data_IF_186778813624
#
_entry.id   IF_186778813624
#
_cell.length_a   1.000
_cell.length_b   1.000
_cell.length_c   1.000
_cell.angle_alpha   90.00
_cell.angle_beta   90.00
_cell.angle_gamma   90.00
#
_symmetry.space_group_name_H-M   'P 1'
#
loop_
_entity.id
_entity.type
_entity.pdbx_description
1 polymer ?
#
# COMPACT_ATOMS: atom_id res chain seq x y z
N UNK A 1 -14.31 28.69 30.91
CA UNK A 1 -14.89 28.35 29.89
C UNK A 1 -14.85 26.75 29.41
N UNK A 2 -15.66 25.66 29.59
CA UNK A 2 -15.80 24.34 29.18
C UNK A 2 -15.06 23.99 28.10
N UNK A 3 -14.32 22.66 28.05
CA UNK A 3 -13.21 22.21 27.62
C UNK A 3 -14.80 21.29 26.72
N UNK A 4 -15.53 21.42 25.43
CA UNK A 4 -16.39 21.05 24.89
C UNK A 4 -15.06 19.35 24.37
N UNK A 5 -15.16 18.33 24.85
CA UNK A 5 -14.91 17.04 24.72
C UNK A 5 -15.91 16.91 23.01
N UNK A 6 -14.83 16.85 22.00
CA UNK A 6 -15.55 16.25 20.82
C UNK A 6 -15.54 15.06 20.93
N UNK A 7 -17.06 15.42 20.34
CA UNK A 7 -17.87 13.94 20.55
C UNK A 7 -17.14 13.42 19.52
N UNK A 8 -16.83 12.19 19.94
CA UNK A 8 -16.29 10.86 18.85
C UNK A 8 -17.33 10.28 18.50
N UNK A 9 -17.19 10.65 16.86
CA UNK A 9 -17.88 10.44 15.65
C UNK A 9 -17.29 9.17 15.42
N UNK A 10 -18.68 8.21 15.68
CA UNK A 10 -18.39 6.79 15.49
C UNK A 10 -18.71 6.86 13.78
N UNK A 11 -17.59 6.41 13.43
CA UNK A 11 -17.65 6.86 11.48
C UNK A 11 -18.50 4.95 11.45
N UNK A 12 -19.34 4.74 10.84
CA UNK A 12 -19.82 3.57 9.95
C UNK A 12 -18.53 3.40 9.16
N UNK A 13 -18.05 1.98 8.88
CA UNK A 13 -17.15 1.53 7.98
C UNK A 13 -18.24 0.45 7.22
N UNK A 14 -19.09 -0.33 7.92
CA UNK A 14 -19.92 -0.85 7.06
C UNK A 14 -20.72 -0.10 6.48
N UNK A 15 -21.66 1.15 7.01
CA UNK A 15 -22.71 2.12 5.59
C UNK A 15 -22.07 3.50 5.97
N UNK A 16 -22.42 3.74 4.33
CA UNK A 16 -23.06 3.28 3.61
C UNK A 16 -21.99 2.17 2.90
N UNK A 17 -23.07 1.23 2.29
CA UNK A 17 -22.04 0.05 1.02
C UNK A 17 -22.12 0.34 -0.06
N UNK A 18 -20.69 -0.04 -0.34
CA UNK A 18 -20.09 0.47 -1.95
C UNK A 18 -20.81 -0.96 -2.25
N UNK A 19 -21.04 -0.86 -3.96
CA UNK A 19 -21.35 -1.55 -5.00
C UNK A 19 -20.57 -2.86 -5.06
N UNK A 20 -20.75 -4.32 -5.24
CA UNK A 20 -19.80 -5.05 -5.82
C UNK A 20 -18.54 -4.50 -6.89
N UNK A 21 -19.29 -4.08 -8.72
CA UNK A 21 -18.74 -3.01 -9.01
C UNK A 21 -17.32 -1.90 -8.60
N UNK A 22 -17.80 -1.19 -7.77
CA UNK A 22 -17.09 -0.07 -7.06
C UNK A 22 -15.79 -1.06 -6.71
N UNK A 23 -16.25 -1.95 -5.53
CA UNK A 23 -14.63 -3.07 -4.99
C UNK A 23 -14.38 -3.50 -6.27
N UNK A 24 -15.04 -4.05 -7.00
CA UNK A 24 -14.04 -4.85 -8.13
C UNK A 24 -12.76 -3.94 -9.16
N UNK A 25 -13.75 -2.50 -9.05
CA UNK A 25 -12.93 -1.52 -10.09
C UNK A 25 -11.92 -0.98 -8.78
N UNK A 26 -11.87 -0.86 -7.98
CA UNK A 26 -10.86 -0.80 -7.03
C UNK A 26 -9.88 -2.01 -6.84
N UNK A 27 -10.04 -3.11 -6.58
CA UNK A 27 -9.42 -4.17 -6.71
C UNK A 27 -8.28 -4.54 -8.01
N UNK A 28 -9.12 -4.16 -9.30
CA UNK A 28 -8.78 -4.00 -10.58
C UNK A 28 -7.80 -2.73 -10.39
N UNK A 29 -7.77 -1.67 -10.12
CA UNK A 29 -7.09 -0.94 -9.96
C UNK A 29 -5.94 -0.84 -9.41
N UNK A 30 -5.89 -2.32 -7.88
CA UNK A 30 -4.86 -2.32 -6.95
C UNK A 30 -3.55 -3.56 -7.68
N UNK A 31 -4.50 -4.21 -8.91
CA UNK A 31 -3.40 -5.01 -9.60
C UNK A 31 -2.25 -4.36 -10.90
N UNK A 32 -2.93 -3.18 -11.01
CA UNK A 32 -2.05 -2.28 -11.84
C UNK A 32 -1.15 -1.39 -11.18
N UNK A 33 -0.73 -1.47 -9.89
CA UNK A 33 -0.07 -0.30 -8.95
C UNK A 33 1.51 -0.92 -9.50
N UNK A 34 1.42 -1.85 -10.03
CA UNK A 34 3.06 -2.22 -9.96
C UNK A 34 3.86 -2.61 -12.02
N UNK A 35 2.26 -1.91 -12.63
CA UNK A 35 2.63 -2.05 -14.19
C UNK A 35 3.17 -0.89 -14.79
N UNK A 36 4.15 -1.31 -15.56
CA UNK A 36 4.63 0.72 -15.57
C UNK A 36 3.68 0.86 -17.22
N UNK A 37 3.49 1.79 -17.14
CA UNK A 37 2.53 2.76 -18.10
C UNK A 37 3.35 3.80 -18.86
N UNK A 38 4.58 3.61 -19.92
CA UNK A 38 5.81 4.54 -20.06
C UNK A 38 5.26 5.51 -20.61
N UNK A 39 4.47 5.58 -21.19
CA UNK A 39 3.74 6.44 -22.25
C UNK A 39 2.54 7.82 -21.29
N UNK A 40 2.77 7.63 -19.68
CA UNK A 40 1.85 7.89 -18.86
C UNK A 40 2.59 9.34 -18.92
N UNK A 41 1.77 10.19 -19.03
CA UNK A 41 1.67 11.39 -18.97
C UNK A 41 1.76 12.16 -17.01
N UNK A 42 2.46 12.50 -16.39
CA UNK A 42 1.83 13.36 -15.72
C UNK A 42 0.78 14.22 -15.36
N UNK A 43 -0.54 14.11 -14.95
CA UNK A 43 -1.66 15.23 -15.21
C UNK A 43 -1.03 16.86 -15.25
N UNK A 44 -1.79 17.39 -15.80
CA UNK A 44 -1.63 19.10 -16.26
C UNK A 44 -2.97 19.56 -15.90
N UNK A 45 -2.93 20.42 -15.75
CA UNK A 45 -3.74 21.26 -15.03
C UNK A 45 -4.05 21.15 -13.62
N UNK A 46 -5.25 22.01 -12.90
CA UNK A 46 -5.76 22.13 -11.33
C UNK A 46 -6.03 20.28 -10.98
N UNK A 47 -5.40 19.75 -10.15
CA UNK A 47 -6.27 19.30 -9.76
C UNK A 47 -7.86 18.94 -8.87
N UNK A 48 -8.58 18.21 -9.15
CA UNK A 48 -9.85 18.29 -8.22
C UNK A 48 -10.09 18.47 -6.69
N UNK A 49 -10.35 19.56 -6.12
CA UNK A 49 -9.68 19.73 -4.75
C UNK A 49 -10.43 18.90 -4.15
N UNK A 50 -9.41 17.99 -3.17
CA UNK A 50 -10.32 17.19 -1.57
C UNK A 50 -11.39 18.48 -1.17
N UNK A 51 -12.78 16.93 -0.62
CA UNK A 51 -13.66 17.63 0.38
C UNK A 51 -13.32 16.83 1.57
N UNK A 52 -14.28 17.78 2.50
CA UNK A 52 -14.19 17.23 3.80
C UNK A 52 -15.33 15.91 3.39
N UNK A 53 -14.53 14.82 3.77
CA UNK A 53 -15.33 13.24 3.83
C UNK A 53 -14.54 12.27 2.98
N UNK A 54 -13.51 13.41 2.29
CA UNK A 54 -12.90 12.18 1.28
C UNK A 54 -12.03 10.80 2.09
N UNK A 55 -11.69 11.10 2.76
CA UNK A 55 -10.99 10.01 3.70
C UNK A 55 -11.82 9.18 4.55
N UNK A 56 -12.51 9.70 4.74
CA UNK A 56 -13.71 8.51 5.43
C UNK A 56 -14.08 8.00 4.62
N UNK A 57 -14.95 8.25 3.00
CA UNK A 57 -15.41 7.39 1.68
C UNK A 57 -14.27 6.68 1.70
N UNK A 58 -13.15 7.40 1.13
CA UNK A 58 -12.05 6.69 1.03
C UNK A 58 -11.53 4.80 1.79
N UNK A 59 -11.20 5.38 3.35
CA UNK A 59 -10.87 4.53 4.00
C UNK A 59 -12.30 3.36 4.03
N UNK A 60 -13.74 4.02 4.17
CA UNK A 60 -14.74 2.77 4.00
C UNK A 60 -14.45 1.96 3.03
N UNK A 61 -14.11 2.05 1.66
CA UNK A 61 -14.18 1.36 0.68
C UNK A 61 -13.16 0.91 1.17
N UNK A 62 -11.86 1.00 1.45
CA UNK A 62 -10.49 0.04 1.44
C UNK A 62 -11.12 -0.75 2.60
N UNK A 63 -12.12 -0.63 3.79
CA UNK A 63 -12.41 -1.56 4.99
C UNK A 63 -12.77 -2.80 4.23
N UNK A 64 -14.55 -2.13 3.58
CA UNK A 64 -15.07 -3.34 2.70
C UNK A 64 -14.49 -3.60 1.48
N UNK A 65 -13.59 -3.61 0.98
CA UNK A 65 -12.84 -4.49 -0.56
C UNK A 65 -12.01 -5.49 0.78
N UNK A 66 -11.56 -5.33 1.91
CA UNK A 66 -10.56 -6.55 2.88
C UNK A 66 -11.90 -7.56 3.25
N UNK A 67 -13.29 -6.31 3.98
CA UNK A 67 -13.67 -7.17 4.81
C UNK A 67 -14.52 -8.37 3.84
N UNK A 68 -15.04 -7.83 2.87
CA UNK A 68 -15.80 -8.79 1.59
C UNK A 68 -14.99 -9.36 0.99
N UNK A 69 -13.99 -9.37 0.60
CA UNK A 69 -12.80 -9.93 0.00
C UNK A 69 -12.05 -10.94 0.26
N UNK A 70 -11.96 -10.81 1.86
CA UNK A 70 -11.20 -12.27 2.36
C UNK A 70 -12.02 -12.56 3.61
N UNK A 71 -12.45 -13.89 3.30
CA UNK A 71 -12.65 -14.82 4.31
C UNK A 71 -11.69 -15.40 4.97
N UNK A 72 -11.35 -15.06 6.52
CA UNK A 72 -10.35 -15.41 6.82
C UNK A 72 -10.31 -16.79 7.60
N UNK A 73 -11.53 -17.33 7.92
CA UNK A 73 -11.44 -18.86 8.03
C UNK A 73 -10.37 -19.66 6.75
N UNK A 74 -11.12 -19.25 5.73
CA UNK A 74 -10.48 -19.82 4.20
C UNK A 74 -9.05 -19.38 4.18
N UNK A 75 -8.48 -18.03 4.15
CA UNK A 75 -7.31 -17.66 4.09
C UNK A 75 -6.42 -18.24 5.27
N UNK A 76 -6.59 -18.33 6.21
CA UNK A 76 -6.04 -19.60 7.19
C UNK A 76 -5.63 -20.70 6.82
N UNK A 77 -7.05 -21.34 6.27
CA UNK A 77 -6.56 -23.04 5.16
C UNK A 77 -5.78 -22.80 4.51
N UNK A 78 -5.82 -21.82 3.81
CA UNK A 78 -4.91 -21.75 2.72
C UNK A 78 -3.10 -21.50 2.97
N UNK A 79 -3.12 -20.51 4.19
CA UNK A 79 -1.86 -20.80 4.95
C UNK A 79 -1.56 -22.05 5.42
N UNK A 80 -2.31 -22.66 5.42
CA UNK A 80 -1.74 -23.68 6.64
C UNK A 80 -1.33 -24.97 5.17
N UNK A 81 -2.01 -24.84 4.14
CA UNK A 81 -2.21 -25.63 3.17
C UNK A 81 -0.46 -25.70 2.49
N UNK A 82 -0.59 -24.42 2.10
CA UNK A 82 0.97 -23.71 1.80
C UNK A 82 2.47 -24.08 2.72
N UNK A 83 2.05 -24.01 3.93
CA UNK A 83 2.98 -24.21 4.97
C UNK A 83 3.31 -25.73 5.06
N UNK A 84 2.19 -26.56 5.25
CA UNK A 84 2.71 -28.13 5.37
C UNK A 84 3.37 -28.10 4.16
N UNK A 85 2.82 -27.79 2.60
CA UNK A 85 3.92 -28.32 1.41
C UNK A 85 5.50 -27.91 1.77
N UNK A 86 5.42 -26.75 2.67
CA UNK A 86 6.99 -26.02 2.55
C UNK A 86 6.89 -25.04 0.99
N UNK A 87 5.36 -24.47 0.70
CA UNK A 87 5.47 -23.97 -0.43
C UNK A 87 4.09 -24.18 -1.57
N UNK A 88 4.34 -23.60 -2.63
CA UNK A 88 2.99 -23.98 -3.75
C UNK A 88 3.11 -23.82 -4.84
N UNK A 89 2.80 -24.49 -5.63
CA UNK A 89 3.40 -24.72 -7.08
C UNK A 89 1.94 -24.38 -8.15
N UNK A 90 0.68 -24.47 -7.14
CA UNK A 90 -0.42 -24.52 -7.50
C UNK A 90 -0.51 -23.30 -7.88
N UNK A 91 -0.89 -22.82 -9.43
CA UNK A 91 -1.01 -20.79 -9.16
C UNK A 91 -2.65 -20.41 -9.30
N UNK A 92 -3.35 -21.40 -8.24
CA UNK A 92 -5.09 -20.56 -7.93
C UNK A 92 -4.30 -20.60 -6.67
N UNK A 93 -3.59 -21.28 -5.66
CA UNK A 93 -3.06 -21.24 -4.68
C UNK A 93 -2.39 -19.62 -4.23
N UNK A 94 -1.35 -19.59 -5.05
CA UNK A 94 -0.51 -18.64 -5.55
C UNK A 94 -1.33 -16.86 -5.52
N UNK A 95 -2.06 -17.01 -6.46
CA UNK A 95 -2.87 -16.40 -6.95
C UNK A 95 -3.70 -15.57 -5.46
N UNK A 96 -4.52 -16.71 -4.84
CA UNK A 96 -5.94 -16.40 -3.76
C UNK A 96 -4.58 -15.98 -2.62
N UNK A 97 -3.31 -16.07 -2.35
CA UNK A 97 -2.38 -15.55 -1.61
C UNK A 97 -2.22 -14.10 -2.10
N UNK A 98 -1.85 -13.89 -3.16
CA UNK A 98 -1.44 -12.56 -3.92
C UNK A 98 -2.89 -11.90 -3.16
N UNK A 99 -3.83 -12.34 -3.35
CA UNK A 99 -5.48 -11.26 -3.97
C UNK A 99 -5.42 -10.43 -2.37
N UNK A 100 -5.03 -11.80 -1.46
CA UNK A 100 -5.80 -11.69 0.14
C UNK A 100 -4.32 -10.48 0.56
N UNK A 101 -2.92 -10.67 0.06
CA UNK A 101 -2.23 -10.09 0.39
C UNK A 101 -2.52 -8.35 -0.02
N UNK A 102 -2.74 -8.02 -1.18
CA UNK A 102 -2.86 -7.10 -1.83
C UNK A 102 -4.05 -6.24 -1.15
N UNK A 103 -4.79 -7.06 -0.47
CA UNK A 103 -5.86 -6.41 -0.11
C UNK A 103 -5.56 -6.27 1.55
N UNK A 104 -4.47 -6.77 1.94
CA UNK A 104 -4.40 -6.24 3.24
C UNK A 104 -3.67 -5.27 3.55
N UNK A 105 -2.54 -5.20 2.20
CA UNK A 105 -1.72 -3.87 1.78
C UNK A 105 -2.22 -2.86 1.62
N UNK A 106 -3.19 -2.89 0.96
CA UNK A 106 -3.96 -1.64 0.53
C UNK A 106 -4.84 -1.02 1.74
N UNK A 107 -5.61 -1.29 2.39
CA UNK A 107 -6.11 -1.19 3.68
C UNK A 107 -4.74 -0.76 4.80
N UNK A 108 -3.45 -1.01 4.86
CA UNK A 108 -2.58 -0.50 5.56
C UNK A 108 -2.22 0.49 5.26
N UNK A 109 -2.18 0.79 3.85
CA UNK A 109 -1.54 1.74 2.91
C UNK A 109 -3.09 2.94 3.56
N UNK A 110 -4.70 2.52 3.52
CA UNK A 110 -5.08 3.42 3.88
C UNK A 110 -4.89 4.15 5.38
N UNK A 111 -4.77 3.29 6.41
CA UNK A 111 -4.22 3.47 7.60
C UNK A 111 -3.51 4.61 7.87
N UNK A 112 -2.29 4.56 6.78
CA UNK A 112 -1.55 5.71 6.85
C UNK A 112 -1.79 7.29 6.03
N UNK A 113 -2.57 6.32 5.08
CA UNK A 113 -3.14 7.83 4.38
C UNK A 113 -4.23 8.50 4.99
N UNK A 114 -5.03 7.88 5.35
CA UNK A 114 -6.28 8.47 5.86
C UNK A 114 -6.87 8.67 6.81
N UNK A 115 -6.09 8.19 7.99
CA UNK A 115 -6.01 7.73 9.41
C UNK A 115 -5.21 9.40 9.46
N UNK A 116 -5.84 10.21 10.79
CA UNK A 116 -5.37 11.39 11.10
C UNK A 116 -4.37 11.00 11.76
N UNK A 117 -3.54 9.69 12.34
CA UNK A 117 -2.59 9.35 13.16
C UNK A 117 -1.49 8.81 11.94
N UNK A 118 -1.66 9.03 10.76
CA UNK A 118 -1.14 8.54 9.65
C UNK A 118 0.02 7.30 9.89
N UNK A 119 -0.45 6.67 10.45
CA UNK A 119 0.53 5.69 11.07
C UNK A 119 -0.40 3.80 10.55
N UNK A 120 0.52 3.01 10.42
CA UNK A 120 0.00 1.64 10.37
C UNK A 120 -0.93 0.98 11.87
N UNK A 121 -1.62 0.61 12.33
CA UNK A 121 -1.87 -0.14 13.76
C UNK A 121 -0.81 -1.65 13.44
N UNK A 122 -0.10 -1.81 14.79
CA UNK A 122 0.72 -2.80 14.64
C UNK A 122 0.53 -3.62 14.23
N UNK A 123 -0.74 -4.69 14.31
CA UNK A 123 -1.45 -6.12 14.04
C UNK A 123 -1.08 -5.97 12.74
N UNK A 124 -2.09 -4.61 12.09
CA UNK A 124 -2.34 -5.08 10.51
C UNK A 124 -0.96 -4.71 9.86
N UNK A 125 0.34 -3.99 10.67
CA UNK A 125 1.52 -3.96 9.93
C UNK A 125 2.10 -5.66 9.79
N UNK A 126 2.64 -6.32 11.20
CA UNK A 126 2.52 -7.74 11.50
C UNK A 126 1.97 -8.62 10.62
N UNK A 127 0.47 -8.63 10.40
CA UNK A 127 -0.04 -9.63 9.38
C UNK A 127 0.33 -9.41 7.99
N UNK A 128 0.58 -8.26 7.57
CA UNK A 128 0.99 -7.69 6.34
C UNK A 128 2.39 -7.93 6.03
N UNK A 129 3.10 -8.22 7.24
CA UNK A 129 4.82 -8.14 6.83
C UNK A 129 4.87 -9.84 7.07
N UNK A 130 4.21 -10.60 7.53
CA UNK A 130 4.35 -11.84 7.57
C UNK A 130 3.55 -12.54 6.17
N UNK A 131 2.70 -11.87 5.93
CA UNK A 131 2.35 -12.24 4.14
C UNK A 131 3.21 -11.69 3.34
N UNK A 132 3.88 -11.00 3.61
CA UNK A 132 5.22 -10.45 2.69
C UNK A 132 6.41 -11.91 2.69
N UNK A 133 6.78 -11.96 3.45
CA UNK A 133 7.89 -13.04 3.79
C UNK A 133 7.52 -14.15 3.97
N UNK A 134 6.48 -14.94 3.90
CA UNK A 134 5.97 -16.03 3.89
C UNK A 134 6.28 -16.16 2.08
N UNK A 135 5.32 -14.65 0.97
CA UNK A 135 5.09 -14.95 -0.29
C UNK A 135 7.25 -15.09 -0.77
N UNK A 136 8.17 -14.18 0.06
CA UNK A 136 9.12 -14.10 -0.72
C UNK A 136 9.76 -15.30 -0.45
N UNK A 137 9.55 -16.58 0.83
CA UNK A 137 10.12 -17.90 0.95
C UNK A 137 9.70 -18.80 -0.08
N UNK A 138 8.20 -18.46 -0.44
CA UNK A 138 7.70 -19.74 -1.49
C UNK A 138 7.82 -19.20 -2.60
N UNK A 139 7.84 -18.13 -3.10
CA UNK A 139 8.23 -17.84 -4.53
C UNK A 139 9.87 -18.29 -4.60
N UNK A 140 10.52 -17.79 -3.64
CA UNK A 140 11.94 -18.76 -3.77
C UNK A 140 12.23 -19.98 -3.30
N UNK A 141 11.49 -21.01 -3.23
CA UNK A 141 11.49 -22.09 -3.07
C UNK A 141 11.90 -22.16 -1.79
N UNK A 142 11.89 -21.45 -0.56
CA UNK A 142 12.89 -22.05 0.82
C UNK A 142 11.95 -22.65 2.00
N UNK A 143 11.94 -24.32 1.33
CA UNK A 143 10.76 -24.32 2.48
C UNK A 143 11.05 -24.54 4.06
N UNK A 144 11.74 -24.30 4.45
CA UNK A 144 11.99 -24.18 5.57
C UNK A 144 11.63 -22.68 6.25
N UNK A 145 11.38 -21.64 5.69
CA UNK A 145 11.40 -20.16 6.15
C UNK A 145 10.05 -20.09 5.63
N UNK A 146 9.27 -20.66 4.44
CA UNK A 146 7.82 -20.70 4.64
C UNK A 146 7.45 -21.46 5.51
N UNK A 147 7.70 -22.44 6.28
CA UNK A 147 7.19 -23.25 6.80
C UNK A 147 7.06 -22.34 8.39
N UNK A 148 8.25 -21.71 8.55
CA UNK A 148 8.08 -20.43 9.72
C UNK A 148 7.89 -19.71 9.63
N UNK A 149 7.37 -18.63 8.61
CA UNK A 149 6.89 -17.36 8.24
C UNK A 149 5.09 -18.12 7.99
N UNK A 150 5.08 -19.14 7.61
CA UNK A 150 3.51 -19.43 7.55
C UNK A 150 3.04 -19.82 8.53
N UNK A 151 3.59 -20.38 9.76
CA UNK A 151 3.10 -20.47 11.12
C UNK A 151 2.83 -19.53 12.30
N UNK A 152 4.08 -18.65 11.86
CA UNK A 152 3.41 -17.44 12.15
C UNK A 152 2.22 -16.74 11.72
N UNK A 153 1.99 -16.26 10.46
CA UNK A 153 0.71 -16.16 9.99
C UNK A 153 -0.40 -17.14 9.94
N UNK A 154 -0.55 -18.05 9.92
CA UNK A 154 -1.20 -18.76 10.60
C UNK A 154 -1.75 -18.82 12.05
N UNK A 155 -0.77 -18.39 13.05
CA UNK A 155 -1.40 -17.93 14.16
C UNK A 155 -1.94 -16.59 14.46
N UNK A 156 -1.53 -15.78 13.99
CA UNK A 156 -1.73 -14.57 13.46
C UNK A 156 -3.02 -14.26 13.17
N UNK A 157 -3.15 -14.74 11.68
CA UNK A 157 -5.04 -15.23 11.68
C UNK A 157 -5.62 -16.21 12.42
N UNK A 158 -5.78 -16.31 13.67
CA UNK A 158 -6.37 -17.15 14.66
C UNK A 158 -7.63 -15.69 15.09
N UNK A 159 -8.60 -16.58 15.37
CA UNK A 159 -9.64 -15.34 15.76
C UNK A 159 -9.68 -14.46 17.15
N UNK A 160 -8.70 -14.59 18.37
CA UNK A 160 -8.26 -13.58 19.28
C UNK A 160 -7.12 -12.92 18.19
N UNK A 161 -6.28 -13.12 17.86
CA UNK A 161 -5.55 -12.14 17.46
C UNK A 161 -6.06 -11.35 16.27
N UNK A 162 -7.03 -12.02 15.46
CA UNK A 162 -7.49 -11.16 14.65
C UNK A 162 -8.85 -10.62 14.55
N UNK A 163 -9.59 -10.61 15.54
CA UNK A 163 -10.29 -9.56 16.53
C UNK A 163 -9.52 -8.43 17.13
N UNK A 164 -8.40 -8.36 17.04
CA UNK A 164 -7.42 -6.92 17.20
C UNK A 164 -7.30 -5.93 16.56
N UNK A 165 -6.83 -7.31 15.37
CA UNK A 165 -6.41 -6.38 13.81
C UNK A 165 -7.91 -5.59 13.46
N UNK A 166 -9.12 -6.23 13.63
CA UNK A 166 -10.14 -5.84 13.86
C UNK A 166 -11.02 -4.66 14.11
N UNK A 167 -10.62 -4.82 15.19
CA UNK A 167 -10.59 -3.79 16.49
C UNK A 167 -9.89 -2.39 16.34
N UNK A 168 -8.45 -3.02 15.98
CA UNK A 168 -7.73 -1.60 15.40
C UNK A 168 -7.84 -0.92 14.41
N UNK A 169 -8.22 -1.51 13.26
CA UNK A 169 -9.03 -1.00 12.21
C UNK A 169 -10.34 -0.25 12.02
N UNK A 170 -11.15 -0.83 13.03
CA UNK A 170 -12.45 -0.41 13.76
C UNK A 170 -12.19 1.26 13.98
N UNK A 171 -11.21 1.25 14.92
CA UNK A 171 -11.29 2.61 15.75
C UNK A 171 -10.19 3.55 14.84
N UNK A 172 -10.82 3.62 13.84
CA UNK A 172 -10.37 4.45 12.56
C UNK A 172 -10.53 6.23 13.05
N UNK A 173 -9.99 6.89 12.56
CA UNK A 173 -10.28 8.48 12.71
C UNK A 173 -9.98 9.42 11.44
N UNK A 174 -10.93 9.96 10.90
CA UNK A 174 -10.82 10.45 9.25
C UNK A 174 -9.89 11.63 9.43
N UNK A 175 -8.65 11.33 9.19
CA UNK A 175 -7.71 12.83 8.29
C UNK A 175 -8.61 14.21 8.08
N UNK A 176 -8.53 15.32 8.65
CA UNK A 176 -8.87 16.30 7.99
C UNK A 176 -8.43 16.37 6.39
N UNK A 177 -8.87 17.64 5.76
CA UNK A 177 -8.14 18.11 4.18
C UNK A 177 -7.19 18.34 5.09
N UNK A 178 -6.80 19.25 5.46
CA UNK A 178 -5.70 19.87 5.94
C UNK A 178 -4.59 18.91 6.44
N UNK A 179 -4.95 17.95 7.39
CA UNK A 179 -4.38 17.36 8.13
C UNK A 179 -3.45 16.09 6.35
N UNK A 180 -4.22 15.78 5.61
CA UNK A 180 -3.92 14.80 4.68
C UNK A 180 -2.46 15.53 3.35
N UNK A 181 -3.20 16.95 3.48
CA UNK A 181 -2.21 17.63 2.88
C UNK A 181 -0.84 17.75 3.23
N UNK A 182 -0.89 18.09 4.58
CA UNK A 182 -0.03 18.22 5.57
C UNK A 182 1.13 17.12 5.62
N UNK A 183 0.12 15.76 5.58
CA UNK A 183 1.01 14.81 5.32
C UNK A 183 1.70 14.06 4.06
N UNK A 184 1.11 14.56 3.11
CA UNK A 184 1.26 14.72 1.80
C UNK A 184 2.60 15.03 1.54
N UNK A 185 2.54 16.57 1.97
CA UNK A 185 3.72 17.53 1.48
C UNK A 185 5.02 17.23 2.70
N UNK A 186 5.37 16.26 3.95
CA UNK A 186 5.86 15.29 4.32
C UNK A 186 6.63 14.59 3.92
N UNK A 187 5.91 13.97 2.92
CA UNK A 187 6.27 12.18 2.22
C UNK A 187 6.72 13.05 1.52
N UNK A 188 6.47 14.57 0.51
CA UNK A 188 7.44 14.85 -0.94
C UNK A 188 8.73 15.44 -0.34
N UNK A 189 8.61 15.96 1.08
CA UNK A 189 9.89 16.23 1.75
C UNK A 189 11.02 15.47 1.68
N UNK A 190 10.67 14.07 2.23
CA UNK A 190 11.17 12.99 2.39
C UNK A 190 11.76 13.03 0.81
N UNK A 191 10.93 12.59 0.17
CA UNK A 191 11.83 12.38 -1.39
C UNK A 191 12.69 13.28 -2.07
N UNK A 192 12.05 14.63 -2.02
CA UNK A 192 13.01 15.76 -1.90
C UNK A 192 14.49 15.25 -1.07
N UNK A 193 14.20 15.08 -0.04
CA UNK A 193 15.63 14.80 1.03
C UNK A 193 16.69 14.04 0.47
N UNK A 194 16.02 12.85 -0.09
CA UNK A 194 16.42 11.85 -0.71
C UNK A 194 17.26 11.80 -2.12
N UNK A 195 16.60 12.72 -3.26
CA UNK A 195 17.29 12.95 -4.56
C UNK A 195 18.12 14.07 -4.19
N UNK A 196 18.00 14.81 -3.08
CA UNK A 196 19.38 15.67 -2.85
C UNK A 196 20.40 15.25 -2.95
N UNK A 197 20.94 13.86 -2.46
CA UNK A 197 22.07 13.48 -1.98
C UNK A 197 22.61 12.89 -3.34
N UNK A 198 22.27 12.98 -4.30
CA UNK A 198 22.91 11.95 -5.86
C UNK A 198 22.97 11.05 -6.29
N UNK A 199 23.03 9.83 -5.32
CA UNK A 199 22.96 8.73 -4.42
C UNK A 199 22.25 8.15 -3.65
N UNK A 200 21.37 6.97 -4.16
CA UNK A 200 20.63 6.35 -2.63
C UNK A 200 21.06 4.72 -2.54
N UNK A 201 20.79 4.46 -1.04
CA UNK A 201 20.85 3.26 -0.80
C UNK A 201 19.88 2.49 -1.37
N UNK A 202 19.82 1.21 -1.78
CA UNK A 202 18.71 0.06 -1.69
C UNK A 202 17.41 0.40 -0.58
N UNK A 203 17.95 0.61 0.54
CA UNK A 203 17.08 0.93 2.02
C UNK A 203 16.40 2.81 1.58
N UNK A 204 17.05 3.44 1.39
CA UNK A 204 16.59 4.95 0.39
C UNK A 204 15.40 4.61 -0.46
N UNK A 205 15.91 4.07 -1.71
CA UNK A 205 15.15 3.49 -2.98
C UNK A 205 13.84 3.27 -2.16
N UNK A 206 14.14 2.09 -1.66
CA UNK A 206 12.77 1.23 -0.84
C UNK A 206 11.43 1.89 -0.09
N UNK A 207 12.62 3.00 0.70
CA UNK A 207 11.36 3.77 1.49
C UNK A 207 10.65 5.07 0.30
N UNK A 208 11.35 5.34 -0.68
CA UNK A 208 10.94 6.12 -1.80
C UNK A 208 9.70 5.29 -2.26
N UNK A 209 9.65 4.07 -2.77
CA UNK A 209 9.07 3.41 -3.29
C UNK A 209 8.03 2.96 -2.34
N UNK A 210 7.53 3.16 -1.66
CA UNK A 210 6.82 2.73 -0.42
C UNK A 210 6.16 4.27 0.07
N UNK A 211 6.80 5.39 -0.45
CA UNK A 211 5.31 6.35 -0.29
C UNK A 211 4.53 7.01 -1.64
N UNK A 212 5.52 6.35 -2.87
CA UNK A 212 4.83 6.15 -4.18
C UNK A 212 3.51 5.05 -3.60
N UNK A 213 3.96 3.97 -3.57
CA UNK A 213 2.92 3.21 -3.39
C UNK A 213 1.58 3.45 -2.37
N UNK A 214 1.88 4.10 -1.64
CA UNK A 214 0.97 4.79 -0.25
C UNK A 214 0.04 6.13 -1.44
N UNK A 215 0.65 6.68 -2.16
CA UNK A 215 0.34 7.46 -3.07
C UNK A 215 -1.16 6.99 -4.36
N UNK A 216 -0.48 5.68 -4.69
CA UNK A 216 -1.04 5.29 -5.78
C UNK A 216 -2.27 4.48 -4.95
N UNK A 217 -2.12 4.03 -3.58
CA UNK A 217 -3.24 3.42 -3.55
C UNK A 217 -4.57 4.56 -2.65
N UNK A 218 -4.09 5.76 -2.06
CA UNK A 218 -5.06 6.79 -1.99
C UNK A 218 -5.99 7.08 -3.42
N UNK A 219 -5.12 7.60 -4.29
CA UNK A 219 -5.40 8.27 -5.22
C UNK A 219 -6.60 7.16 -6.25
N UNK A 220 -5.99 5.70 -6.17
CA UNK A 220 -6.88 4.94 -6.74
C UNK A 220 -7.85 4.53 -5.71
N UNK A 221 -8.47 4.69 -4.72
CA UNK A 221 -9.27 4.99 -3.78
C UNK A 221 -10.25 5.77 -4.34
N UNK A 222 -9.47 7.46 -4.57
CA UNK A 222 -10.31 8.39 -4.80
C UNK A 222 -10.97 8.22 -6.52
N UNK A 223 -9.99 7.96 -7.01
CA UNK A 223 -10.87 7.88 -8.26
C UNK A 223 -11.84 6.85 -8.42
N UNK A 224 -12.37 5.73 -7.69
CA UNK A 224 -13.22 5.37 -7.72
C UNK A 224 -14.54 6.00 -7.34
N UNK A 225 -14.49 6.85 -6.28
CA UNK A 225 -15.23 8.30 -5.10
C UNK A 225 -15.69 9.17 -6.07
N UNK A 226 -15.05 9.25 -6.67
CA UNK A 226 -14.86 10.31 -7.81
C UNK A 226 -13.66 10.63 -8.70
N UNK A 227 -14.48 10.06 -9.67
CA UNK A 227 -14.20 9.63 -11.19
C UNK A 227 -13.96 11.18 -11.61
N UNK A 228 -12.44 11.42 -12.40
CA UNK A 228 -11.88 12.37 -12.82
C UNK A 228 -10.85 11.96 -13.28
N UNK A 229 -10.91 12.38 -14.87
CA UNK A 229 -9.74 12.32 -15.93
C UNK A 229 -8.16 12.61 -15.10
N UNK A 230 -8.11 13.51 -14.48
CA UNK A 230 -7.15 14.18 -13.82
C UNK A 230 -6.43 13.18 -12.65
N UNK A 231 -7.60 12.39 -11.65
CA UNK A 231 -7.08 10.92 -10.69
C UNK A 231 -6.70 9.93 -11.75
N UNK A 232 -7.18 9.65 -12.89
CA UNK A 232 -7.05 8.35 -13.87
C UNK A 232 -5.36 8.34 -14.27
N UNK A 233 -5.35 10.12 -14.74
CA UNK A 233 -3.86 9.75 -15.40
C UNK A 233 -2.58 9.98 -14.39
N UNK A 234 -2.94 10.73 -13.07
CA UNK A 234 -2.27 10.77 -11.80
C UNK A 234 -1.64 9.17 -11.25
N UNK A 235 -2.96 8.11 -11.04
CA UNK A 235 -3.05 7.08 -11.35
C UNK A 235 -1.45 6.07 -11.67
N UNK A 236 -1.93 6.26 -13.23
CA UNK A 236 -1.25 5.85 -13.92
C UNK A 236 0.22 6.28 -13.70
N UNK A 237 0.62 7.58 -13.94
CA UNK A 237 1.64 8.26 -13.69
C UNK A 237 2.54 7.33 -12.45
N UNK A 238 1.93 7.80 -11.12
CA UNK A 238 2.48 6.60 -9.92
C UNK A 238 2.61 5.04 -10.88
N UNK A 239 1.76 4.79 -10.73
CA UNK A 239 2.12 3.19 -11.26
C UNK A 239 3.40 3.00 -12.35
N UNK A 240 3.71 3.55 -12.72
CA UNK A 240 4.62 3.70 -13.58
C UNK A 240 6.21 3.71 -13.12
N UNK A 241 5.71 5.33 -11.88
CA UNK A 241 6.80 5.63 -11.32
C UNK A 241 7.04 3.98 -10.37
N UNK A 242 6.50 3.35 -9.62
CA UNK A 242 6.17 2.31 -8.66
C UNK A 242 6.85 0.65 -9.48
N UNK A 243 5.86 0.72 -10.86
CA UNK A 243 6.70 -0.40 -11.82
C UNK A 243 8.12 -0.11 -11.94
N UNK A 244 8.57 0.70 -12.17
CA UNK A 244 10.06 1.18 -12.79
C UNK A 244 10.70 0.92 -11.61
N UNK A 245 10.52 1.33 -10.41
CA UNK A 245 10.77 1.29 -9.56
C UNK A 245 11.15 -0.34 -8.52
N UNK A 246 10.05 -1.04 -9.31
CA UNK A 246 10.07 -2.29 -8.43
C UNK A 246 10.98 -3.34 -9.02
N UNK A 247 11.05 -3.59 -10.97
CA UNK A 247 11.94 -4.15 -11.50
C UNK A 247 13.52 -4.04 -10.84
N UNK A 248 13.73 -2.70 -10.46
CA UNK A 248 15.23 -1.99 -10.19
C UNK A 248 15.14 -2.62 -8.76
N UNK A 249 14.11 -2.40 -7.66
CA UNK A 249 14.20 -3.07 -6.36
C UNK A 249 14.89 -5.15 -6.52
N UNK A 250 13.94 -5.47 -7.45
CA UNK A 250 14.37 -7.05 -7.53
C UNK A 250 15.58 -7.19 -7.78
N UNK A 251 16.09 -6.51 -8.80
CA UNK A 251 17.52 -6.47 -9.17
C UNK A 251 18.39 -6.08 -7.95
N UNK A 252 18.08 -5.23 -7.32
CA UNK A 252 18.75 -4.71 -5.76
C UNK A 252 18.71 -5.97 -4.58
N UNK A 253 17.65 -6.69 -4.52
CA UNK A 253 17.41 -7.65 -4.18
C UNK A 253 18.72 -8.73 -4.15
N UNK A 254 18.08 -9.59 -5.33
CA UNK A 254 18.69 -10.63 -6.31
C UNK A 254 20.59 -10.15 -5.81
N UNK A 255 21.35 -8.92 -6.37
CA UNK A 255 22.11 -8.48 -5.83
C UNK A 255 23.17 -9.09 -4.36
N UNK A 256 22.10 -8.55 -3.35
CA UNK A 256 22.24 -8.72 -2.50
C UNK A 256 22.32 -10.21 -1.90
N UNK A 257 21.16 -11.16 -2.36
CA UNK A 257 21.47 -12.57 -2.39
C UNK A 257 22.34 -13.07 -2.81
N UNK A 258 23.10 -12.21 -4.00
CA UNK A 258 24.18 -13.32 -4.50
C UNK A 258 25.73 -12.48 -3.51
N UNK A 259 25.57 -11.57 -2.88
CA UNK A 259 26.34 -11.04 -1.86
C UNK A 259 27.40 -9.62 -2.99
N UNK A 260 26.59 -9.86 -3.89
CA UNK A 260 27.13 -8.77 -4.82
C UNK A 260 27.21 -7.22 -4.08
N UNK A 261 25.87 -6.40 -3.91
CA UNK A 261 26.44 -5.57 -3.26
C UNK A 261 25.55 -5.68 -1.77
N UNK A 262 25.60 -4.63 -1.35
CA UNK A 262 25.03 -4.27 -0.09
C UNK A 262 23.99 -3.53 0.35
N UNK A 263 22.94 -4.27 0.18
CA UNK A 263 21.57 -3.33 -0.01
C UNK A 263 21.37 -1.81 0.79
N UNK A 264 22.29 -2.09 2.09
CA UNK A 264 21.92 -0.96 3.47
C UNK A 264 23.21 0.01 2.66
N UNK A 265 24.36 -0.32 2.36
CA UNK A 265 25.41 0.10 2.12
C UNK A 265 26.12 0.95 0.95
N UNK A 266 25.38 -0.04 0.17
CA UNK A 266 25.74 0.43 -1.70
C UNK A 266 24.90 1.38 -2.15
N UNK A 267 25.70 2.77 -2.49
CA UNK A 267 24.95 3.93 -3.37
C UNK A 267 25.03 4.02 -4.50
N UNK A 268 24.17 3.96 -5.36
CA UNK A 268 24.04 4.14 -6.52
C UNK A 268 23.01 5.19 -7.22
N UNK A 269 23.48 5.88 -8.30
CA UNK A 269 22.59 6.81 -8.88
C UNK A 269 21.25 6.03 -9.39
N UNK A 270 19.98 6.70 -9.19
CA UNK A 270 19.14 6.96 -9.92
C UNK A 270 18.69 7.22 -10.99
N UNK A 271 18.05 5.53 -11.20
CA UNK A 271 18.03 5.87 -13.23
C UNK A 271 17.10 7.10 -13.71
N UNK A 272 17.56 7.77 -14.50
CA UNK A 272 17.20 8.82 -15.11
C UNK A 272 15.56 8.76 -15.66
N UNK A 273 14.88 8.02 -16.14
CA UNK A 273 13.38 7.39 -16.55
C UNK A 273 13.16 7.75 -14.79
N UNK A 274 13.43 7.06 -13.40
CA UNK A 274 13.03 7.48 -12.21
C UNK A 274 12.82 8.75 -11.83
N UNK A 275 14.17 9.65 -11.72
CA UNK A 275 14.65 10.59 -11.26
C UNK A 275 13.41 11.93 -11.88
N UNK A 276 13.36 11.48 -13.21
CA UNK A 276 12.83 12.91 -13.98
C UNK A 276 11.45 12.68 -13.88
N UNK A 277 10.91 11.51 -13.57
CA UNK A 277 9.05 11.77 -13.07
C UNK A 277 9.00 11.93 -11.85
N UNK A 278 9.68 11.77 -10.74
CA UNK A 278 9.77 11.96 -9.67
C UNK A 278 9.92 13.44 -8.54
N UNK A 279 11.27 14.52 -9.81
CA UNK A 279 10.80 15.48 -10.13
C UNK A 279 9.98 16.12 -10.49
N UNK A 280 9.60 15.77 -11.50
CA UNK A 280 7.88 15.82 -11.97
C UNK A 280 6.80 15.96 -10.93
N UNK A 281 6.85 14.85 -10.68
CA UNK A 281 5.40 14.76 -9.16
C UNK A 281 5.99 15.73 -8.39
N UNK A 282 7.13 16.01 -7.87
CA UNK A 282 7.37 17.07 -6.91
C UNK A 282 7.36 18.17 -7.31
N UNK A 283 7.34 18.88 -8.70
CA UNK A 283 7.20 20.30 -9.58
C UNK A 283 5.20 20.47 -9.15
N UNK A 284 4.72 19.26 -8.93
CA UNK A 284 3.08 19.45 -8.88
C UNK A 284 3.17 20.04 -7.48
N UNK A 285 3.88 20.01 -6.60
CA UNK A 285 3.84 20.71 -5.42
C UNK A 285 2.38 19.71 -4.49
N UNK A 286 1.83 20.58 -3.91
CA UNK A 286 0.76 20.30 -3.16
C UNK A 286 -0.66 19.69 -3.70
N UNK A 287 0.00 20.48 -4.87
CA UNK A 287 -1.40 20.35 -6.12
C UNK A 287 -1.28 18.88 -6.91
N UNK A 288 0.23 18.25 -6.69
CA UNK A 288 -0.29 16.99 -7.34
C UNK A 288 -0.16 15.74 -6.25
N UNK A 289 -0.88 16.49 -4.91
CA UNK A 289 -1.84 16.04 -3.64
C UNK A 289 -2.76 16.22 -2.85
#
# INVERSE_FOLDING_TARGET
MGHKKAQKKNVSLAYPQFTDAELDQLFENILLDDEPYLEAACPDGDRPALKEGDSEECYRLCWQLLERGVEIPDFRRLVMRILKRGGTDDAEERLAFKYARARFKHIRFACANMDDRHRYPWSVNLVTSLMGHMQDAFKNRQKGKTAFWGALLWAALMPPFYNIVRWQLADFKPASVQSLLDYFSEQNRKIKIALGEHKVTGHKFHNIRKIISRRISFNDTLRVIHPAQWNNQMSFYLATINGLMGDMHDDLVEKQIKGEQDYNKFAFPLPESILSRLNTLLKLGETGF
#
